data_IF_137524703392
#
_entry.id   IF_137524703392
#
_cell.length_a   1.000
_cell.length_b   1.000
_cell.length_c   1.000
_cell.angle_alpha   90.00
_cell.angle_beta   90.00
_cell.angle_gamma   90.00
#
_symmetry.space_group_name_H-M   'P 1'
#
loop_
_entity.id
_entity.type
_entity.pdbx_description
1 polymer ?
#
# COMPACT_ATOMS: atom_id res chain seq x y z
N UNK A 1 2.23 9.17 8.13
CA UNK A 1 2.21 9.08 6.64
C UNK A 1 1.60 10.38 6.12
N UNK A 2 0.04 10.33 6.36
CA UNK A 2 -0.64 10.65 5.35
C UNK A 2 -0.73 12.36 5.36
N UNK A 3 -0.39 12.57 6.57
CA UNK A 3 -0.49 14.25 6.53
C UNK A 3 0.85 14.32 6.20
N UNK A 4 2.01 13.94 6.52
CA UNK A 4 3.49 14.42 6.17
C UNK A 4 3.85 14.38 5.08
N UNK A 5 4.30 13.26 4.08
CA UNK A 5 4.77 12.78 3.19
C UNK A 5 4.26 13.46 2.32
N UNK A 6 3.13 13.88 1.49
CA UNK A 6 2.51 14.64 0.20
C UNK A 6 3.16 15.80 0.23
N UNK A 7 3.81 16.05 1.33
CA UNK A 7 4.26 18.00 1.06
C UNK A 7 5.51 17.96 0.16
N UNK A 8 6.28 16.34 0.18
CA UNK A 8 7.14 16.58 -1.01
C UNK A 8 6.85 16.91 -2.14
N UNK A 9 5.60 16.23 -2.90
CA UNK A 9 5.17 16.77 -3.71
C UNK A 9 4.84 18.29 -4.30
N UNK A 10 4.67 18.88 -3.38
CA UNK A 10 4.44 20.39 -3.51
C UNK A 10 5.51 21.22 -3.55
N UNK A 11 6.77 20.99 -2.49
CA UNK A 11 7.76 21.88 -2.40
C UNK A 11 8.88 21.65 -2.90
N UNK A 12 8.95 20.73 -4.47
CA UNK A 12 9.76 19.96 -5.27
C UNK A 12 11.10 19.38 -4.36
N UNK A 13 10.68 18.72 -3.05
CA UNK A 13 11.50 17.81 -2.97
C UNK A 13 11.67 16.51 -3.82
N UNK A 14 10.20 16.23 -4.64
CA UNK A 14 10.72 15.05 -5.23
C UNK A 14 11.05 14.65 -6.31
N UNK A 15 11.69 16.24 -6.86
CA UNK A 15 12.67 16.05 -7.92
C UNK A 15 13.87 15.71 -7.88
N UNK A 16 14.30 16.12 -6.47
CA UNK A 16 16.09 15.59 -6.27
C UNK A 16 15.97 14.16 -5.19
N UNK A 17 15.04 13.75 -4.99
CA UNK A 17 14.77 12.15 -4.11
C UNK A 17 14.33 11.03 -5.47
N UNK A 18 14.67 9.79 -4.56
CA UNK A 18 13.96 8.58 -5.39
C UNK A 18 12.93 7.97 -3.96
N UNK A 19 11.71 8.08 -4.27
CA UNK A 19 11.02 7.95 -3.39
C UNK A 19 10.47 6.04 -3.73
N UNK A 20 10.89 5.35 -2.79
CA UNK A 20 10.28 3.81 -2.72
C UNK A 20 9.82 3.62 -1.58
N UNK A 21 8.48 2.75 -1.67
CA UNK A 21 7.75 2.01 -0.83
C UNK A 21 7.89 0.85 -0.36
N UNK A 22 8.05 0.57 1.42
CA UNK A 22 8.20 -0.78 1.50
C UNK A 22 7.92 -1.43 2.22
N UNK A 23 6.31 -1.73 1.88
CA UNK A 23 5.34 -2.16 2.88
C UNK A 23 5.36 -3.28 4.39
N UNK A 24 5.65 -3.12 5.05
CA UNK A 24 6.21 -3.92 5.68
C UNK A 24 6.43 -4.18 7.21
N UNK A 25 6.93 -2.57 7.14
CA UNK A 25 7.42 -2.44 8.91
C UNK A 25 7.51 -3.23 10.29
N UNK A 26 7.41 -3.40 10.75
CA UNK A 26 7.39 -4.35 12.32
C UNK A 26 6.61 -5.72 11.96
N UNK A 27 6.24 -6.00 10.92
CA UNK A 27 6.36 -7.22 10.21
C UNK A 27 7.33 -8.21 10.43
N UNK A 28 6.75 -9.72 11.23
CA UNK A 28 7.83 -10.92 11.53
C UNK A 28 7.08 -11.82 10.96
N UNK A 29 8.22 -12.46 10.21
CA UNK A 29 8.54 -13.51 9.48
C UNK A 29 8.62 -15.00 10.13
N UNK A 30 8.15 -15.76 10.80
CA UNK A 30 8.46 -17.33 11.02
C UNK A 30 9.42 -17.68 10.57
N UNK A 31 9.84 -18.92 11.23
CA UNK A 31 10.62 -19.79 10.57
C UNK A 31 9.57 -21.05 9.15
N UNK A 32 8.69 -20.88 9.67
CA UNK A 32 7.65 -21.48 8.36
C UNK A 32 7.21 -20.37 7.35
N UNK A 33 7.54 -19.24 7.35
CA UNK A 33 7.29 -18.31 6.57
C UNK A 33 6.02 -17.42 6.58
N UNK A 34 5.48 -17.66 8.17
CA UNK A 34 3.72 -17.21 8.41
C UNK A 34 4.52 -15.57 8.70
N UNK A 35 3.71 -14.90 8.00
CA UNK A 35 4.16 -13.16 7.79
C UNK A 35 2.90 -13.09 9.24
N UNK A 36 3.20 -12.41 10.32
CA UNK A 36 2.51 -11.84 11.83
C UNK A 36 2.67 -9.96 11.68
N UNK A 37 1.98 -9.52 11.46
CA UNK A 37 2.29 -7.81 11.95
C UNK A 37 1.54 -7.51 13.05
N UNK A 38 1.92 -6.47 13.88
CA UNK A 38 1.49 -5.86 15.02
C UNK A 38 -0.06 -5.83 15.23
N UNK A 39 -0.59 -4.97 14.49
CA UNK A 39 -1.53 -4.88 14.38
C UNK A 39 -2.52 -5.71 13.92
N UNK A 40 -2.62 -7.02 13.31
CA UNK A 40 -3.67 -8.10 13.23
C UNK A 40 -3.23 -8.77 11.67
N UNK A 41 -4.39 -9.41 11.23
CA UNK A 41 -4.28 -9.71 10.25
C UNK A 41 -4.75 -8.71 8.85
N UNK A 42 -5.87 -7.69 9.35
CA UNK A 42 -5.71 -6.81 8.73
C UNK A 42 -4.96 -5.88 7.92
N UNK A 43 -3.81 -5.51 8.66
CA UNK A 43 -2.41 -4.62 8.65
C UNK A 43 -1.62 -5.56 7.58
N UNK A 44 -1.17 -7.12 8.12
CA UNK A 44 -0.70 -7.71 6.74
C UNK A 44 -1.46 -7.80 5.70
N UNK A 45 -2.67 -7.81 5.40
CA UNK A 45 -3.71 -8.13 3.96
C UNK A 45 -3.16 -6.55 3.73
N UNK A 46 -3.67 -5.49 4.06
CA UNK A 46 -3.00 -4.05 3.58
C UNK A 46 -1.37 -3.55 3.01
N UNK A 47 -0.78 -4.29 4.12
CA UNK A 47 0.95 -4.71 3.67
C UNK A 47 0.93 -5.17 2.09
N UNK A 48 0.07 -6.62 2.00
CA UNK A 48 0.41 -7.32 0.59
C UNK A 48 -0.42 -6.47 -0.39
N UNK A 49 -1.65 -5.64 0.01
CA UNK A 49 -2.42 -4.65 -1.14
C UNK A 49 -1.46 -3.46 -2.01
N UNK A 50 -0.52 -3.00 -0.38
CA UNK A 50 0.34 -1.72 -0.72
C UNK A 50 1.07 -2.36 -1.63
N UNK A 51 1.82 -3.46 -1.36
CA UNK A 51 3.24 -4.26 -2.11
C UNK A 51 2.71 -4.54 -3.96
N UNK A 52 1.25 -5.12 -3.98
CA UNK A 52 0.43 -5.10 -5.17
C UNK A 52 0.37 -3.88 -6.16
N UNK A 53 0.00 -2.94 -5.05
CA UNK A 53 0.27 -1.87 -6.12
C UNK A 53 0.97 -1.26 -6.90
N UNK A 54 2.54 -1.39 -6.05
CA UNK A 54 3.60 -1.09 -6.49
C UNK A 54 3.99 -1.81 -7.78
N UNK A 55 3.56 -3.23 -7.49
CA UNK A 55 4.15 -4.57 -8.81
C UNK A 55 2.90 -3.76 -9.66
N UNK A 56 1.77 -3.66 -9.77
CA UNK A 56 0.73 -3.47 -10.41
C UNK A 56 1.30 -2.32 -10.94
N UNK A 57 1.18 -1.23 -10.41
CA UNK A 57 1.55 0.48 -10.87
C UNK A 57 2.83 1.24 -10.78
N UNK A 58 3.65 0.61 -11.34
CA UNK A 58 5.11 1.15 -11.51
C UNK A 58 5.15 2.60 -11.13
N UNK A 59 4.28 3.94 -12.17
CA UNK A 59 4.52 4.76 -12.07
C UNK A 59 3.98 5.47 -10.39
N UNK A 60 4.98 5.76 -10.33
CA UNK A 60 4.99 6.41 -8.33
C UNK A 60 3.81 7.24 -8.19
N UNK A 61 2.96 8.20 -9.48
CA UNK A 61 1.99 8.90 -8.85
C UNK A 61 0.72 8.10 -8.97
N UNK A 62 0.59 7.00 -9.53
CA UNK A 62 -0.37 5.89 -9.66
C UNK A 62 -0.49 5.24 -8.34
N UNK A 63 0.77 4.29 -7.68
CA UNK A 63 0.60 3.73 -6.66
C UNK A 63 0.64 4.55 -5.49
N UNK A 64 1.30 5.63 -5.38
CA UNK A 64 1.33 6.54 -4.34
C UNK A 64 -0.02 7.02 -3.74
N UNK A 65 -0.80 7.80 -4.88
CA UNK A 65 -1.90 8.35 -4.60
C UNK A 65 -3.23 6.86 -4.36
N UNK A 66 -3.28 5.39 -4.66
CA UNK A 66 -3.67 3.78 -4.08
C UNK A 66 -2.90 4.07 -2.91
N UNK A 67 -1.98 4.29 -2.62
CA UNK A 67 -1.52 3.80 -0.95
C UNK A 67 -1.75 4.75 0.03
N UNK A 68 -1.96 5.98 -0.75
CA UNK A 68 -2.09 7.19 0.38
C UNK A 68 -3.80 7.07 0.29
N UNK A 69 -4.66 6.96 -0.23
CA UNK A 69 -6.08 6.52 -0.19
C UNK A 69 -6.02 5.15 0.81
N UNK A 70 -5.98 4.02 0.78
CA UNK A 70 -5.86 3.27 1.64
C UNK A 70 -5.20 3.45 3.14
N UNK A 71 -4.04 4.13 2.71
CA UNK A 71 -3.58 4.79 4.46
C UNK A 71 -4.51 6.08 5.45
N UNK A 72 -5.12 6.34 4.75
CA UNK A 72 -6.44 7.28 4.97
C UNK A 72 -7.43 6.69 5.81
N UNK A 73 -7.72 5.26 4.93
CA UNK A 73 -8.79 4.59 6.07
C UNK A 73 -8.14 4.29 7.10
N UNK A 74 -7.44 3.77 7.10
CA UNK A 74 -5.98 3.06 7.96
C UNK A 74 -5.86 4.14 8.82
N UNK A 75 -5.53 5.41 9.24
CA UNK A 75 -5.76 6.20 10.03
C UNK A 75 -6.73 6.51 10.56
N UNK A 76 -8.10 6.64 9.92
CA UNK A 76 -9.30 6.65 10.69
C UNK A 76 -10.09 5.62 11.22
N UNK A 77 -9.29 4.73 11.45
CA UNK A 77 -9.82 3.43 11.61
C UNK A 77 -10.84 2.21 11.11
N UNK A 78 -10.84 2.88 9.68
CA UNK A 78 -11.75 2.69 8.29
C UNK A 78 -10.91 1.08 7.41
N UNK A 79 -10.23 0.57 8.08
CA UNK A 79 -9.17 0.07 7.02
C UNK A 79 -10.23 -1.17 6.09
N UNK A 80 -11.89 -1.35 6.32
CA UNK A 80 -12.73 -2.13 5.94
C UNK A 80 -12.97 -1.71 4.43
N UNK A 81 -13.20 -0.26 4.40
CA UNK A 81 -13.27 0.47 3.46
C UNK A 81 -12.35 0.78 2.46
N UNK A 82 -10.99 0.33 2.14
CA UNK A 82 -9.90 0.72 1.60
C UNK A 82 -10.14 -0.24 0.13
N UNK A 83 -10.96 -0.97 -0.35
CA UNK A 83 -11.43 -1.14 -1.73
C UNK A 83 -11.98 0.20 -2.13
N UNK A 84 -12.46 0.99 -1.76
CA UNK A 84 -13.42 2.10 -2.28
C UNK A 84 -12.50 3.02 -2.99
N UNK A 85 -10.99 3.11 -2.42
CA UNK A 85 -10.28 3.79 -3.52
C UNK A 85 -10.09 3.12 -4.85
N UNK A 86 -10.34 1.84 -5.06
CA UNK A 86 -10.45 1.79 -6.81
C UNK A 86 -11.51 2.72 -7.60
N UNK A 87 -12.48 3.07 -6.75
CA UNK A 87 -13.60 3.74 -7.39
C UNK A 87 -13.35 5.14 -7.58
N UNK A 88 -13.02 5.77 -6.04
CA UNK A 88 -12.48 6.68 -5.38
C UNK A 88 -11.36 7.18 -6.55
N UNK A 89 -10.72 6.63 -7.50
CA UNK A 89 -9.54 7.09 -8.13
C UNK A 89 -9.65 6.15 -9.70
N UNK A 90 -10.56 5.76 -10.00
CA UNK A 90 -11.19 5.17 -11.21
C UNK A 90 -9.74 4.05 -11.75
N UNK A 91 -9.28 3.51 -10.66
CA UNK A 91 -8.66 2.36 -10.71
C UNK A 91 -8.83 0.68 -11.17
N UNK A 92 -8.83 0.14 -11.85
CA UNK A 92 -9.35 -1.30 -11.82
C UNK A 92 -8.16 -2.33 -10.91
N UNK A 93 -9.75 -2.89 -10.36
CA UNK A 93 -9.63 -3.74 -8.88
C UNK A 93 -9.14 -5.07 -9.52
N UNK A 94 -9.28 -5.53 -10.64
CA UNK A 94 -8.43 -6.85 -11.05
C UNK A 94 -6.92 -7.16 -11.07
N UNK A 95 -6.09 -6.47 -11.55
CA UNK A 95 -4.77 -6.59 -11.59
C UNK A 95 -4.20 -6.51 -10.14
N UNK A 96 -4.55 -6.09 -8.71
CA UNK A 96 -4.72 -5.96 -7.85
C UNK A 96 -5.06 -7.63 -7.04
N UNK A 97 -6.06 -7.62 -7.34
CA UNK A 97 -6.77 -9.06 -6.62
C UNK A 97 -6.12 -10.47 -7.09
N UNK A 98 -5.40 -10.07 -8.84
CA UNK A 98 -4.71 -11.48 -9.29
C UNK A 98 -3.25 -11.54 -8.67
N UNK A 99 -2.69 -10.14 -8.72
CA UNK A 99 -1.48 -10.62 -7.73
C UNK A 99 -2.08 -10.72 -6.17
N UNK A 100 -2.91 -10.10 -5.23
CA UNK A 100 -3.01 -10.82 -3.92
C UNK A 100 -3.15 -12.10 -4.22
N UNK A 101 -4.07 -12.78 -5.04
CA UNK A 101 -4.15 -14.23 -5.18
C UNK A 101 -3.30 -15.14 -5.74
N UNK A 102 -2.20 -14.92 -6.10
CA UNK A 102 -1.14 -15.11 -6.55
C UNK A 102 0.04 -15.59 -5.98
N UNK A 103 0.24 -14.44 -4.79
CA UNK A 103 0.66 -14.29 -3.94
C UNK A 103 2.53 -13.70 -3.92
N UNK A 104 2.02 -13.26 -5.41
CA UNK A 104 3.02 -12.17 -5.73
C UNK A 104 3.07 -10.71 -4.61
N UNK A 105 2.12 -10.86 -4.22
CA UNK A 105 2.66 -9.61 -2.59
C UNK A 105 3.13 -10.16 -1.86
N UNK A 106 3.30 -11.55 -1.66
CA UNK A 106 4.45 -11.96 -0.53
C UNK A 106 5.90 -12.61 -0.91
N UNK A 107 5.87 -11.48 -2.26
CA UNK A 107 7.56 -11.89 -2.51
C UNK A 107 8.38 -10.90 -2.11
#
# INVERSE_FOLDING_TARGET
MVNYLPKIFENGLIDIIDLKFIPYGNAKISADKVITCQHGPDECLLNTVEACALHVWPALDKHFNFIKCVETFVYNDQQSQWKSCYSKLGYEEEPINECIKSGLGHQ
#
